data_IF_898318957499
#
_entry.id   IF_898318957499
#
_cell.length_a   1.000
_cell.length_b   1.000
_cell.length_c   1.000
_cell.angle_alpha   90.00
_cell.angle_beta   90.00
_cell.angle_gamma   90.00
#
_symmetry.space_group_name_H-M   'P 1'
#
loop_
_entity.id
_entity.type
_entity.pdbx_description
1 polymer ?
#
# COMPACT_ATOMS: atom_id res chain seq x y z
N UNK A 1 -15.03 -18.22 13.52
CA UNK A 1 -14.65 -17.59 12.36
C UNK A 1 -15.08 -18.60 10.87
N UNK A 2 -15.35 -20.07 11.67
CA UNK A 2 -15.45 -21.14 10.15
C UNK A 2 -17.10 -20.04 9.92
N UNK A 3 -17.85 -20.00 10.48
CA UNK A 3 -19.21 -19.55 9.88
C UNK A 3 -19.11 -18.37 9.24
N UNK A 4 -17.89 -17.39 9.30
CA UNK A 4 -17.97 -16.12 8.76
C UNK A 4 -17.46 -16.35 7.40
N UNK A 5 -16.38 -17.62 7.86
CA UNK A 5 -15.62 -17.84 6.44
C UNK A 5 -16.81 -18.51 5.07
N UNK A 6 -17.56 -19.51 5.63
CA UNK A 6 -18.43 -20.10 4.50
C UNK A 6 -19.84 -18.95 4.37
N UNK A 7 -19.81 -17.37 4.86
CA UNK A 7 -20.43 -16.80 4.42
C UNK A 7 -19.93 -16.04 3.72
N UNK A 8 -18.14 -15.73 3.68
CA UNK A 8 -17.65 -15.41 2.90
C UNK A 8 -17.59 -15.96 1.90
N UNK A 9 -16.81 -16.97 1.67
CA UNK A 9 -16.89 -17.92 0.35
C UNK A 9 -18.35 -18.26 -0.33
N UNK A 10 -19.36 -18.11 0.43
CA UNK A 10 -20.77 -18.23 -0.16
C UNK A 10 -20.57 -17.07 -1.73
N UNK A 11 -20.32 -15.92 -1.42
CA UNK A 11 -20.03 -15.06 -2.75
C UNK A 11 -19.13 -14.00 -2.66
N UNK A 12 -18.00 -14.85 -2.56
CA UNK A 12 -17.08 -14.18 -2.39
C UNK A 12 -16.26 -12.66 -3.45
N UNK A 13 -16.65 -13.11 -4.56
CA UNK A 13 -16.33 -11.79 -5.05
C UNK A 13 -17.71 -10.66 -4.78
N UNK A 14 -18.75 -11.00 -4.44
CA UNK A 14 -19.47 -9.36 -3.97
C UNK A 14 -18.40 -9.23 -2.72
N UNK A 15 -18.22 -9.89 -1.56
CA UNK A 15 -17.38 -8.97 -0.34
C UNK A 15 -16.28 -8.84 -0.61
N UNK A 16 -15.70 -9.07 -2.06
CA UNK A 16 -14.59 -8.35 -2.22
C UNK A 16 -14.62 -7.33 -2.81
N UNK A 17 -15.96 -7.26 -3.27
CA UNK A 17 -16.28 -5.52 -4.30
C UNK A 17 -16.65 -4.85 -3.03
N UNK A 18 -17.58 -5.38 -1.71
CA UNK A 18 -18.37 -4.23 -1.21
C UNK A 18 -17.24 -4.17 -0.39
N UNK A 19 -16.41 -4.66 0.33
CA UNK A 19 -15.66 -4.96 1.20
C UNK A 19 -14.40 -4.05 1.14
N UNK A 20 -13.70 -4.17 -0.14
CA UNK A 20 -12.64 -3.66 -0.85
C UNK A 20 -13.20 -2.01 -0.68
N UNK A 21 -14.70 -1.59 -1.13
CA UNK A 21 -15.12 -0.55 -1.44
C UNK A 21 -14.80 0.31 -0.26
N UNK A 22 -15.70 -0.19 1.02
CA UNK A 22 -15.71 -0.31 2.05
C UNK A 22 -14.33 0.11 2.69
N UNK A 23 -13.23 -0.60 2.82
CA UNK A 23 -12.23 -0.13 2.93
C UNK A 23 -11.40 0.91 2.31
N UNK A 24 -11.53 1.06 1.19
CA UNK A 24 -10.99 1.76 -0.13
C UNK A 24 -11.05 3.31 0.40
N UNK A 25 -12.67 3.53 0.54
CA UNK A 25 -13.43 4.74 1.52
C UNK A 25 -12.57 5.05 2.87
N UNK A 26 -12.63 4.44 3.30
CA UNK A 26 -12.43 4.48 5.10
C UNK A 26 -10.85 5.19 4.92
N UNK A 27 -10.36 4.75 3.74
CA UNK A 27 -8.88 4.93 3.72
C UNK A 27 -8.39 5.78 3.12
N UNK A 28 -9.25 6.34 2.48
CA UNK A 28 -9.61 7.96 1.11
C UNK A 28 -10.04 9.12 2.12
N UNK A 29 -10.80 8.77 2.78
CA UNK A 29 -11.45 9.44 4.18
C UNK A 29 -10.19 9.57 5.03
N UNK A 30 -9.46 9.12 5.88
CA UNK A 30 -8.37 8.74 6.62
C UNK A 30 -7.30 9.54 6.04
N UNK A 31 -6.67 9.25 4.67
CA UNK A 31 -5.90 9.94 4.11
C UNK A 31 -5.46 11.33 3.84
N UNK A 32 -6.87 11.55 3.47
CA UNK A 32 -7.06 12.91 2.96
C UNK A 32 -7.36 14.11 4.58
N UNK A 33 -8.33 13.51 5.22
CA UNK A 33 -8.41 13.86 6.63
C UNK A 33 -6.75 14.16 7.24
N UNK A 34 -6.07 13.53 7.39
CA UNK A 34 -4.38 13.52 8.00
C UNK A 34 -3.35 13.54 7.00
N UNK A 35 -3.29 13.88 5.61
CA UNK A 35 -2.85 14.60 5.00
C UNK A 35 -1.62 13.05 4.90
N UNK A 36 -2.16 12.00 4.83
CA UNK A 36 -1.06 11.17 5.25
C UNK A 36 0.05 10.94 3.45
N UNK A 37 1.19 11.25 3.23
CA UNK A 37 2.18 10.62 2.73
C UNK A 37 3.19 10.84 3.04
N UNK A 38 3.83 9.75 2.50
CA UNK A 38 5.08 9.00 3.14
C UNK A 38 6.50 9.81 2.32
N UNK A 39 6.05 10.48 0.94
CA UNK A 39 7.35 11.19 0.65
C UNK A 39 7.04 12.86 1.65
N UNK A 40 5.93 13.40 1.31
CA UNK A 40 5.53 14.44 2.74
C UNK A 40 6.24 14.55 3.46
N UNK A 41 6.31 12.99 4.28
CA UNK A 41 6.76 13.25 5.96
C UNK A 41 8.16 12.89 5.83
N UNK A 42 9.28 12.59 4.86
CA UNK A 42 10.41 12.11 4.63
C UNK A 42 10.92 14.00 4.33
N UNK A 43 10.13 14.55 3.37
CA UNK A 43 10.91 16.42 2.84
C UNK A 43 9.99 16.72 4.58
N UNK A 44 9.11 16.57 5.15
CA UNK A 44 8.91 17.60 6.21
C UNK A 44 9.89 17.65 7.46
N UNK A 45 10.48 16.64 7.59
CA UNK A 45 11.55 16.09 8.33
C UNK A 45 13.00 17.14 7.71
N UNK A 46 13.35 16.58 6.85
CA UNK A 46 14.13 17.11 6.08
C UNK A 46 14.53 18.45 5.69
N UNK A 47 13.44 19.42 5.33
CA UNK A 47 12.91 20.81 5.46
C UNK A 47 12.84 21.75 6.73
N UNK A 48 11.81 20.90 7.32
CA UNK A 48 10.85 21.50 8.47
C UNK A 48 11.23 21.24 9.65
N UNK A 49 12.09 19.85 9.99
CA UNK A 49 12.18 19.43 11.01
C UNK A 49 10.89 19.09 11.78
N UNK A 50 10.01 18.49 11.04
CA UNK A 50 8.61 18.15 11.61
C UNK A 50 8.88 16.67 11.21
N UNK A 51 8.64 15.71 12.64
CA UNK A 51 8.74 14.43 12.50
C UNK A 51 7.26 13.73 12.53
N UNK A 52 6.46 14.92 13.32
CA UNK A 52 4.82 14.46 13.37
C UNK A 52 4.39 12.96 12.19
N UNK A 53 5.16 13.35 11.08
CA UNK A 53 3.79 12.86 10.18
C UNK A 53 4.93 11.49 9.46
N UNK A 54 6.10 11.37 9.88
CA UNK A 54 7.01 10.19 9.91
C UNK A 54 6.68 9.37 11.05
N UNK A 55 6.62 9.74 12.03
CA UNK A 55 6.03 9.16 13.34
C UNK A 55 4.46 8.38 12.82
N UNK A 56 3.94 9.40 12.15
CA UNK A 56 2.45 8.61 11.82
C UNK A 56 2.30 7.81 10.80
N UNK A 57 3.69 7.67 9.60
CA UNK A 57 3.46 6.53 8.64
C UNK A 57 4.46 5.58 9.80
N UNK A 58 5.54 5.82 9.63
CA UNK A 58 6.04 4.76 11.52
C UNK A 58 4.83 3.65 11.87
N UNK A 59 3.49 4.56 12.90
CA UNK A 59 2.36 3.93 13.52
C UNK A 59 1.83 3.55 12.54
N UNK A 60 1.42 3.77 11.16
CA UNK A 60 0.66 3.08 10.45
C UNK A 60 1.43 1.47 10.21
N UNK A 61 2.56 1.95 9.67
CA UNK A 61 3.16 0.34 9.45
C UNK A 61 3.48 -0.74 10.87
N UNK A 62 3.69 0.02 12.02
CA UNK A 62 3.18 -0.83 12.90
C UNK A 62 2.32 -1.92 13.69
N UNK A 63 1.33 -0.83 13.21
CA UNK A 63 -0.10 -0.97 13.41
C UNK A 63 -0.31 -2.23 12.32
N UNK A 64 -0.33 -1.85 11.26
CA UNK A 64 -0.44 -2.71 9.87
C UNK A 64 -0.04 -4.48 10.23
N UNK A 65 1.54 -4.09 10.12
CA UNK A 65 2.53 -5.38 10.94
C UNK A 65 2.09 -6.36 12.01
N UNK A 66 1.19 -5.33 13.31
CA UNK A 66 0.79 -6.06 14.76
C UNK A 66 -0.81 -6.41 14.26
N UNK A 67 -1.63 -6.26 13.32
CA UNK A 67 -2.77 -6.34 12.62
C UNK A 67 -2.38 -7.70 12.04
N UNK A 68 -0.79 -7.59 10.68
CA UNK A 68 -1.08 -8.79 10.04
C UNK A 68 -0.35 -10.40 11.12
N UNK A 69 0.05 -10.49 11.93
CA UNK A 69 0.82 -11.22 12.77
C UNK A 69 -0.27 -11.81 13.82
N UNK A 70 -1.19 -10.38 14.37
CA UNK A 70 -2.39 -11.17 14.73
C UNK A 70 -3.29 -12.17 14.24
N UNK A 71 -3.64 -11.95 12.50
CA UNK A 71 -4.32 -12.73 11.75
C UNK A 71 -3.30 -13.79 11.62
N UNK A 72 -2.42 -13.81 11.44
CA UNK A 72 -1.75 -15.37 11.09
C UNK A 72 -1.77 -16.00 12.63
N UNK A 73 -1.63 -15.61 14.04
CA UNK A 73 -1.27 -16.68 14.82
C UNK A 73 -3.22 -17.14 14.93
N UNK A 74 -4.10 -15.91 15.04
CA UNK A 74 -5.62 -16.47 15.18
C UNK A 74 -6.03 -17.59 13.82
N UNK A 75 -4.56 -17.74 12.98
CA UNK A 75 -5.24 -18.91 11.99
C UNK A 75 -6.49 -18.45 10.95
N UNK A 76 -6.31 -16.71 11.10
CA UNK A 76 -7.47 -16.52 9.94
C UNK A 76 -7.08 -16.07 8.60
N UNK A 77 -5.67 -16.10 8.55
CA UNK A 77 -5.41 -15.51 7.15
C UNK A 77 -4.11 -16.37 7.31
N UNK A 78 -3.63 -17.31 5.83
CA UNK A 78 -2.17 -17.87 5.85
C UNK A 78 -1.48 -16.89 5.09
N UNK A 79 -0.53 -16.04 5.65
CA UNK A 79 0.46 -15.74 5.10
C UNK A 79 1.57 -15.60 3.83
N UNK A 80 1.61 -17.18 4.53
CA UNK A 80 2.85 -18.05 3.74
C UNK A 80 2.40 -17.81 2.32
N UNK A 81 1.09 -18.21 2.12
CA UNK A 81 0.83 -18.04 0.83
C UNK A 81 0.76 -16.42 0.33
N UNK A 82 0.58 -15.45 0.98
CA UNK A 82 1.13 -14.13 0.10
C UNK A 82 2.46 -14.28 -0.78
N UNK A 83 2.83 -13.15 -1.66
CA UNK A 83 3.77 -13.22 -2.91
C UNK A 83 4.74 -12.58 -1.70
N UNK A 84 4.67 -12.49 -0.41
CA UNK A 84 5.70 -11.52 0.12
C UNK A 84 6.94 -12.25 1.01
N UNK A 85 6.23 -13.53 1.57
CA UNK A 85 6.75 -14.35 2.26
C UNK A 85 7.18 -15.39 1.17
N UNK A 86 7.74 -15.90 -0.20
CA UNK A 86 8.30 -16.50 -0.67
C UNK A 86 10.12 -16.73 -0.35
N UNK A 87 9.97 -18.16 -0.46
CA UNK A 87 11.37 -18.17 -0.47
C UNK A 87 12.90 -17.99 -1.22
N UNK A 88 11.75 -17.10 -2.27
CA UNK A 88 13.34 -15.91 -3.22
C UNK A 88 13.39 -15.02 -3.21
N UNK A 89 14.31 -14.46 -2.45
CA UNK A 89 14.72 -12.52 -1.98
C UNK A 89 15.47 -12.74 -3.36
N UNK A 90 14.80 -11.66 -4.81
CA UNK A 90 14.96 -10.64 -5.34
C UNK A 90 15.71 -9.37 -4.34
N UNK A 91 17.10 -9.26 -4.43
CA UNK A 91 17.26 -8.00 -3.30
C UNK A 91 17.78 -7.43 -4.65
N UNK A 92 18.00 -7.35 -5.60
CA UNK A 92 18.34 -6.65 -6.48
C UNK A 92 17.42 -5.83 -6.91
N UNK A 93 16.20 -6.84 -7.58
CA UNK A 93 14.70 -5.82 -7.84
C UNK A 93 13.75 -5.12 -7.03
N UNK A 94 14.27 -5.17 -5.35
CA UNK A 94 13.72 -4.91 -4.63
C UNK A 94 14.58 -3.33 -4.19
N UNK A 95 15.86 -3.03 -4.22
CA UNK A 95 16.44 -2.02 -4.19
C UNK A 95 16.77 -1.30 -5.49
N UNK A 96 17.02 -1.69 -6.56
CA UNK A 96 16.50 -0.82 -7.76
C UNK A 96 15.54 -0.36 -8.04
N UNK A 97 14.40 -1.39 -8.09
CA UNK A 97 13.34 -0.58 -7.80
C UNK A 97 12.57 0.41 -7.08
N UNK A 98 12.89 -0.10 -6.03
CA UNK A 98 12.67 0.81 -4.79
C UNK A 98 12.99 2.39 -5.07
N UNK A 99 14.41 2.24 -5.38
CA UNK A 99 14.75 3.47 -5.59
C UNK A 99 14.31 4.15 -7.07
N UNK A 100 13.90 3.47 -8.29
CA UNK A 100 13.25 4.20 -9.22
C UNK A 100 12.29 4.51 -8.32
N UNK A 101 11.35 3.78 -8.26
CA UNK A 101 10.19 4.04 -7.54
C UNK A 101 10.19 5.40 -6.66
N UNK A 102 10.87 5.56 -5.72
CA UNK A 102 11.23 6.79 -4.92
C UNK A 102 11.80 8.10 -5.54
N UNK A 103 12.69 8.01 -6.49
CA UNK A 103 12.80 9.01 -7.63
C UNK A 103 12.02 9.18 -8.32
N UNK A 104 10.79 9.02 -8.80
CA UNK A 104 9.37 8.56 -9.70
C UNK A 104 8.62 9.60 -8.49
N UNK A 105 8.24 8.90 -7.16
CA UNK A 105 7.44 9.75 -6.27
C UNK A 105 7.73 11.71 -6.21
N UNK A 106 9.28 11.62 -6.72
CA UNK A 106 9.50 12.98 -6.55
C UNK A 106 8.90 13.77 -7.70
N UNK A 107 9.34 13.50 -8.70
CA UNK A 107 8.96 13.86 -10.23
C UNK A 107 7.15 13.97 -10.23
N UNK A 108 6.66 13.09 -10.03
CA UNK A 108 5.14 12.74 -9.83
C UNK A 108 4.69 13.81 -8.88
N UNK A 109 5.00 14.28 -7.93
CA UNK A 109 4.54 15.10 -6.90
C UNK A 109 4.18 14.34 -5.77
N UNK A 110 3.93 13.09 -5.48
CA UNK A 110 3.45 12.66 -4.79
C UNK A 110 3.72 10.45 -4.62
N UNK A 111 3.27 9.98 -3.58
CA UNK A 111 2.95 8.78 -3.95
C UNK A 111 1.73 8.58 -4.29
N UNK A 112 1.50 7.15 -4.66
CA UNK A 112 0.80 6.49 -5.79
C UNK A 112 -0.70 6.93 -4.81
N UNK A 113 -1.19 6.65 -3.29
CA UNK A 113 -1.60 6.60 -2.60
C UNK A 113 -2.40 8.04 -2.41
N UNK A 114 -1.60 8.91 -2.24
CA UNK A 114 -2.03 10.21 -2.51
C UNK A 114 -2.47 11.11 -3.58
N UNK A 115 -1.75 10.83 -4.71
CA UNK A 115 -2.33 11.26 -6.35
C UNK A 115 -3.27 10.47 -6.59
N UNK A 116 -3.94 8.93 -5.82
CA UNK A 116 -5.30 8.69 -5.86
C UNK A 116 -6.13 9.13 -5.13
N UNK A 117 -6.04 9.77 -3.72
CA UNK A 117 -7.00 10.87 -3.09
C UNK A 117 -6.93 12.13 -3.84
N UNK A 118 -6.13 12.79 -3.89
CA UNK A 118 -5.68 13.75 -5.27
C UNK A 118 -6.81 13.60 -6.34
N UNK A 119 -6.59 12.86 -7.59
CA UNK A 119 -7.33 12.58 -8.11
C UNK A 119 -8.75 12.69 -8.12
N UNK A 120 -9.30 11.86 -6.89
CA UNK A 120 -10.42 11.60 -5.95
C UNK A 120 -11.37 13.03 -5.73
N UNK A 121 -10.22 14.19 -5.54
CA UNK A 121 -10.70 15.40 -5.14
C UNK A 121 -10.85 16.64 -6.87
N UNK A 122 -10.53 16.07 -7.90
CA UNK A 122 -10.87 16.43 -9.15
C UNK A 122 -9.55 17.31 -9.49
N UNK A 123 -7.83 16.33 -8.87
CA UNK A 123 -6.55 16.92 -9.41
C UNK A 123 -6.72 16.34 -10.65
N UNK A 124 -6.56 16.71 -11.99
CA UNK A 124 -6.73 16.54 -13.40
C UNK A 124 -5.04 15.91 -13.53
N UNK A 125 -4.04 16.52 -13.03
CA UNK A 125 -2.30 16.42 -12.95
C UNK A 125 -2.60 14.78 -12.48
N UNK A 126 -3.04 14.70 -10.88
CA UNK A 126 -3.11 14.05 -10.01
C UNK A 126 -3.65 12.43 -11.29
N UNK A 127 -4.89 12.65 -11.85
CA UNK A 127 -5.34 11.62 -12.76
C UNK A 127 -4.33 11.12 -13.88
N UNK A 128 -3.95 12.35 -14.39
CA UNK A 128 -2.63 11.90 -15.51
C UNK A 128 -1.56 10.80 -14.82
N UNK A 129 -1.16 11.32 -13.64
CA UNK A 129 -0.15 10.45 -12.71
C UNK A 129 -0.22 9.34 -12.47
N UNK A 130 -1.70 9.00 -12.24
CA UNK A 130 -2.53 7.10 -11.97
C UNK A 130 -2.97 7.12 -13.13
N UNK A 131 -2.85 7.46 -14.52
CA UNK A 131 -2.75 6.78 -15.81
C UNK A 131 -1.68 6.33 -16.01
N UNK A 132 -0.54 7.17 -16.18
CA UNK A 132 0.61 6.46 -16.01
C UNK A 132 1.30 5.65 -15.45
N UNK A 133 1.08 5.53 -14.35
CA UNK A 133 1.60 4.85 -13.55
C UNK A 133 0.89 3.35 -13.18
N UNK A 134 -0.44 3.10 -13.83
CA UNK A 134 -1.10 2.27 -14.00
C UNK A 134 -0.68 1.42 -15.07
N UNK A 135 -0.52 2.10 -16.14
CA UNK A 135 0.03 1.39 -17.56
C UNK A 135 1.65 0.81 -17.23
N UNK A 136 2.50 1.65 -17.16
CA UNK A 136 3.94 1.28 -16.16
C UNK A 136 3.81 0.17 -16.21
N UNK A 137 2.83 0.10 -14.48
CA UNK A 137 3.06 -1.00 -13.57
C UNK A 137 2.56 -2.17 -14.64
N UNK A 138 1.45 -2.10 -15.44
CA UNK A 138 1.32 -3.57 -16.51
C UNK A 138 2.31 -3.45 -17.46
N UNK A 139 2.76 -2.67 -17.91
CA UNK A 139 3.90 -2.92 -19.17
C UNK A 139 5.09 -3.48 -18.33
N UNK A 140 5.04 -3.44 -16.72
CA UNK A 140 6.08 -3.93 -16.91
C UNK A 140 5.94 -5.68 -15.52
N UNK A 141 4.61 -5.37 -15.24
CA UNK A 141 4.04 -7.26 -14.54
C UNK A 141 4.05 -7.94 -15.82
N UNK A 142 3.08 -7.83 -16.60
CA UNK A 142 2.99 -9.17 -17.51
C UNK A 142 2.85 -8.07 -19.14
N UNK A 143 3.07 -6.97 -19.48
CA UNK A 143 3.22 -6.40 -20.77
C UNK A 143 5.12 -6.60 -21.55
N UNK A 144 5.59 -5.52 -22.16
CA UNK A 144 6.51 -6.21 -22.80
C UNK A 144 7.77 -6.00 -22.01
N UNK A 145 8.17 -5.46 -20.88
CA UNK A 145 9.11 -5.26 -19.35
C UNK A 145 8.64 -6.99 -19.04
N UNK A 146 8.24 -7.77 -18.97
CA UNK A 146 7.36 -8.69 -18.41
C UNK A 146 8.66 -9.59 -18.37
N UNK A 147 9.12 -9.77 -19.34
CA UNK A 147 9.97 -10.83 -19.90
C UNK A 147 11.60 -10.48 -19.29
N UNK A 148 11.76 -9.33 -19.50
CA UNK A 148 13.39 -8.63 -18.95
C UNK A 148 13.06 -8.83 -16.95
N UNK A 149 11.82 -8.16 -16.84
CA UNK A 149 11.87 -8.11 -15.47
C UNK A 149 12.07 -9.91 -14.97
N UNK A 150 11.32 -10.83 -15.54
CA UNK A 150 11.62 -11.79 -14.81
C UNK A 150 12.75 -12.78 -15.56
N UNK A 151 13.55 -12.35 -16.03
CA UNK A 151 15.02 -12.53 -16.74
C UNK A 151 15.75 -12.02 -15.77
N UNK A 152 15.84 -10.59 -15.25
CA UNK A 152 16.60 -10.08 -14.18
C UNK A 152 16.08 -10.70 -12.49
N UNK A 153 15.09 -10.99 -12.17
CA UNK A 153 14.28 -12.00 -10.67
C UNK A 153 15.31 -13.34 -10.95
N UNK A 154 15.03 -14.09 -12.02
CA UNK A 154 15.96 -15.20 -12.22
C UNK A 154 17.28 -14.99 -11.56
N UNK A 155 18.05 -14.30 -12.50
CA UNK A 155 19.49 -13.83 -12.47
C UNK A 155 19.80 -13.57 -10.65
N UNK A 156 19.13 -12.39 -10.13
CA UNK A 156 19.80 -12.26 -8.91
C UNK A 156 18.53 -12.45 -8.15
N UNK A 157 17.36 -13.53 -8.10
CA UNK A 157 17.12 -13.95 -6.99
C UNK A 157 18.44 -15.00 -5.82
N UNK A 158 18.05 -14.88 -4.89
CA UNK A 158 19.09 -15.71 -3.71
C UNK A 158 17.46 -16.66 -2.88
N UNK A 159 18.08 -17.62 -2.80
CA UNK A 159 17.59 -18.56 -2.06
C UNK A 159 17.92 -18.38 -0.19
N UNK A 160 17.47 -18.48 0.65
CA UNK A 160 18.39 -18.25 1.60
C UNK A 160 18.05 -19.22 2.65
N UNK A 161 17.50 -20.23 2.03
CA UNK A 161 18.12 -22.04 2.77
C UNK A 161 16.92 -22.05 3.89
N UNK A 162 15.80 -21.05 3.97
CA UNK A 162 14.92 -21.06 4.84
C UNK A 162 13.46 -21.51 3.97
N UNK A 163 12.05 -21.69 4.76
CA UNK A 163 11.33 -22.34 4.03
C UNK A 163 10.40 -20.78 3.31
N UNK A 164 10.57 -19.86 4.36
CA UNK A 164 10.29 -18.24 3.94
C UNK A 164 11.48 -17.36 4.57
N UNK A 165 10.88 -16.21 3.62
CA UNK A 165 11.83 -15.17 3.83
C UNK A 165 11.49 -14.23 5.29
N UNK A 166 10.35 -15.24 5.86
CA UNK A 166 10.08 -14.30 7.10
C UNK A 166 11.68 -13.96 7.79
N UNK A 167 11.33 -12.96 8.95
CA UNK A 167 12.76 -13.03 9.90
C UNK A 167 12.53 -14.23 11.19
N UNK A 168 11.47 -14.29 11.03
CA UNK A 168 11.34 -15.54 12.53
C UNK A 168 11.82 -16.83 11.78
N UNK A 169 11.51 -17.05 10.47
CA UNK A 169 12.08 -18.32 9.88
C UNK A 169 13.52 -18.45 9.81
N UNK A 170 14.02 -17.44 9.51
CA UNK A 170 15.73 -16.75 9.29
C UNK A 170 16.13 -17.24 10.65
N UNK A 171 15.62 -16.69 11.61
CA UNK A 171 15.75 -16.74 13.19
C UNK A 171 16.18 -17.91 13.38
N UNK A 172 14.69 -18.40 13.52
CA UNK A 172 14.60 -20.07 13.55
C UNK A 172 15.89 -21.20 13.42
N UNK A 173 16.15 -20.96 12.27
CA UNK A 173 17.02 -21.37 11.18
C UNK A 173 18.49 -21.57 12.05
N UNK A 174 18.88 -20.35 12.38
CA UNK A 174 20.32 -19.66 12.95
C UNK A 174 20.68 -20.10 14.43
N UNK A 175 19.13 -20.15 14.72
CA UNK A 175 19.11 -20.10 16.76
C UNK A 175 18.31 -21.78 16.87
N UNK A 176 18.17 -22.10 16.01
CA UNK A 176 17.81 -23.59 16.79
C UNK A 176 16.05 -23.28 17.22
N UNK A 177 15.57 -22.45 17.17
CA UNK A 177 14.16 -21.87 18.18
C UNK A 177 13.15 -22.53 17.46
N UNK A 178 11.82 -22.66 18.18
CA UNK A 178 10.60 -23.10 17.64
C UNK A 178 10.14 -22.04 16.73
N UNK A 179 9.56 -22.36 15.77
CA UNK A 179 9.35 -21.54 14.57
C UNK A 179 8.17 -20.01 14.90
N UNK A 180 7.29 -20.72 15.78
CA UNK A 180 5.98 -19.88 16.38
C UNK A 180 6.81 -18.79 17.36
N UNK A 181 7.93 -19.59 17.96
CA UNK A 181 8.54 -18.24 19.18
C UNK A 181 9.57 -17.45 18.34
N UNK A 182 10.47 -18.04 17.47
CA UNK A 182 10.79 -17.34 16.82
C UNK A 182 10.39 -15.96 15.97
N UNK A 183 8.81 -16.77 15.64
CA UNK A 183 8.33 -14.87 14.63
C UNK A 183 7.60 -14.11 15.95
N UNK A 184 7.25 -14.56 17.10
CA UNK A 184 6.91 -13.80 18.51
C UNK A 184 7.87 -12.47 18.38
N UNK A 185 9.54 -13.28 18.71
CA UNK A 185 10.04 -12.17 18.98
C UNK A 185 10.83 -11.67 18.01
N UNK A 186 10.70 -12.04 16.70
CA UNK A 186 11.39 -10.83 15.85
C UNK A 186 9.91 -9.86 15.64
N UNK A 187 8.73 -10.00 15.95
CA UNK A 187 7.58 -9.08 15.61
C UNK A 187 7.39 -8.29 16.50
N UNK A 188 8.33 -9.02 18.05
CA UNK A 188 8.43 -8.14 19.20
C UNK A 188 9.37 -7.22 18.88
N UNK A 189 10.76 -8.05 18.63
CA UNK A 189 11.58 -7.03 18.28
C UNK A 189 11.87 -5.89 17.35
N UNK A 190 11.31 -6.01 16.34
CA UNK A 190 10.48 -4.48 15.09
C UNK A 190 9.57 -3.96 15.95
N UNK A 191 8.16 -4.33 16.59
CA UNK A 191 7.42 -3.49 16.97
C UNK A 191 7.38 -2.42 18.14
N UNK A 192 8.29 -3.55 19.02
CA UNK A 192 8.55 -2.48 20.17
C UNK A 192 9.25 -1.43 19.86
N UNK A 193 10.20 -1.16 19.05
CA UNK A 193 11.01 0.12 19.10
C UNK A 193 10.20 1.37 17.64
N UNK A 194 9.35 0.67 17.24
CA UNK A 194 8.20 1.51 16.52
C UNK A 194 7.53 2.23 17.33
N UNK A 195 6.73 1.57 17.87
CA UNK A 195 5.54 2.26 19.04
C UNK A 195 6.10 3.27 19.87
N UNK A 196 7.70 2.31 20.64
CA UNK A 196 8.49 3.40 21.63
C UNK A 196 8.81 4.85 20.86
N UNK A 197 9.87 4.98 19.23
CA UNK A 197 10.15 5.87 18.59
C UNK A 197 8.56 7.21 18.43
N UNK A 198 7.26 6.45 18.34
CA UNK A 198 6.14 6.85 17.93
C UNK A 198 5.66 8.01 19.03
N UNK A 199 5.78 7.05 20.13
CA UNK A 199 5.74 7.41 21.31
C UNK A 199 5.97 8.25 22.28
N UNK A 200 7.65 7.75 22.16
CA UNK A 200 8.39 9.09 22.68
C UNK A 200 8.32 10.54 23.14
N UNK A 201 8.23 10.98 21.76
CA UNK A 201 7.45 12.43 21.43
C UNK A 201 6.30 13.01 21.71
N UNK A 202 6.19 14.13 22.75
CA UNK A 202 5.51 14.45 23.14
C UNK A 202 4.70 15.46 22.35
N UNK A 203 5.29 15.99 21.35
CA UNK A 203 4.36 16.84 20.01
C UNK A 203 3.96 15.66 19.49
N UNK A 204 4.00 14.54 19.62
CA UNK A 204 3.63 13.43 18.90
C UNK A 204 1.87 13.03 19.23
N UNK A 205 1.98 13.01 20.80
CA UNK A 205 0.93 12.62 20.93
C UNK A 205 -0.14 13.69 21.42
N UNK A 206 0.59 14.98 21.28
CA UNK A 206 -0.60 16.32 21.26
C UNK A 206 -1.26 16.30 20.14
N UNK A 207 -1.03 15.46 19.13
CA UNK A 207 -1.71 15.77 17.66
C UNK A 207 -1.93 14.74 17.04
N UNK A 208 -4.02 14.95 17.85
CA UNK A 208 -4.50 13.58 17.62
C UNK A 208 -4.89 13.25 16.19
N UNK A 209 -4.96 14.21 15.10
CA UNK A 209 -4.88 13.94 13.40
C UNK A 209 -3.93 13.02 12.86
N UNK A 210 -2.51 12.86 13.74
CA UNK A 210 -1.82 12.04 13.04
C UNK A 210 -1.60 10.45 13.79
N UNK A 211 -2.58 10.64 14.73
CA UNK A 211 -2.46 9.27 16.11
C UNK A 211 -3.35 8.71 15.11
N UNK A 212 -4.19 9.05 14.79
CA UNK A 212 -5.85 8.67 14.59
C UNK A 212 -5.25 8.11 13.09
N UNK A 213 -4.79 9.20 11.87
CA UNK A 213 -4.24 8.63 10.93
C UNK A 213 -3.40 7.44 10.49
N UNK A 214 -2.24 7.51 11.45
CA UNK A 214 -1.54 6.05 11.51
C UNK A 214 -2.36 4.56 11.76
N UNK A 215 -2.90 4.29 12.78
CA UNK A 215 -3.70 4.02 13.50
C UNK A 215 -5.07 3.07 12.29
N UNK A 216 -5.56 4.14 11.55
CA UNK A 216 -6.54 4.23 11.13
C UNK A 216 -6.16 3.30 9.73
N UNK A 217 -5.11 4.19 9.27
CA UNK A 217 -4.25 3.64 7.97
C UNK A 217 -4.14 2.01 8.62
N UNK A 218 -3.07 1.56 9.34
CA UNK A 218 -2.44 0.35 9.87
C UNK A 218 -3.71 -0.55 9.97
N UNK A 219 -4.67 -0.08 10.61
CA UNK A 219 -6.05 -0.48 10.60
C UNK A 219 -6.61 -1.11 9.05
N UNK A 220 -6.88 -0.32 8.08
CA UNK A 220 -7.44 -0.80 7.06
C UNK A 220 -6.59 -1.61 6.51
N UNK A 221 -4.98 -1.30 6.64
CA UNK A 221 -4.43 -2.68 6.13
C UNK A 221 -4.48 -3.93 6.35
N UNK A 222 -4.64 -3.89 8.24
CA UNK A 222 -5.09 -5.32 7.96
C UNK A 222 -6.49 -5.49 7.78
N UNK A 223 -7.02 -4.62 8.07
CA UNK A 223 -8.51 -5.49 7.15
C UNK A 223 -8.54 -6.10 5.87
N UNK A 224 -7.97 -5.14 5.07
CA UNK A 224 -7.71 -5.90 3.35
C UNK A 224 -6.98 -7.36 3.36
N UNK A 225 -6.24 -7.73 4.37
CA UNK A 225 -5.41 -8.86 4.90
C UNK A 225 -6.53 -9.86 5.25
N UNK A 226 -7.58 -9.47 6.49
CA UNK A 226 -8.65 -10.14 6.90
C UNK A 226 -9.47 -10.50 5.89
N UNK A 227 -10.09 -9.17 4.77
CA UNK A 227 -10.87 -9.25 3.88
C UNK A 227 -10.29 -10.54 2.71
N UNK A 228 -9.25 -10.39 2.23
CA UNK A 228 -8.70 -11.06 1.23
C UNK A 228 -8.38 -12.72 1.44
N UNK A 229 -7.87 -12.94 3.31
CA UNK A 229 -7.77 -13.69 3.59
C UNK A 229 -8.43 -15.03 3.90
N UNK A 230 -9.79 -14.21 4.14
CA UNK A 230 -11.15 -14.74 4.51
C UNK A 230 -12.02 -15.63 3.16
N UNK A 231 -11.44 -14.71 2.09
CA UNK A 231 -12.26 -14.83 0.98
C UNK A 231 -11.27 -15.49 -0.13
N UNK A 232 -10.71 -16.35 0.32
CA UNK A 232 -8.96 -16.97 -0.12
C UNK A 232 -9.59 -18.42 -0.32
N UNK A 233 -9.92 -19.21 -1.59
CA UNK A 233 -10.65 -20.61 -1.56
C UNK A 233 -9.22 -20.96 -2.87
N UNK A 234 -8.76 -22.12 -2.57
CA UNK A 234 -7.82 -22.60 -3.17
C UNK A 234 -8.80 -23.42 -4.67
N UNK A 235 -10.15 -24.07 -4.33
CA UNK A 235 -10.93 -24.61 -5.53
C UNK A 235 -11.74 -23.57 -6.14
N UNK A 236 -11.94 -22.38 -6.08
CA UNK A 236 -11.81 -21.21 -7.06
C UNK A 236 -11.74 -21.04 -8.36
N UNK A 237 -12.03 -20.90 -9.42
CA UNK A 237 -11.42 -20.07 -10.60
C UNK A 237 -10.46 -19.82 -11.04
N UNK A 238 -10.17 -18.85 -10.25
CA UNK A 238 -9.14 -17.70 -9.99
C UNK A 238 -8.63 -17.52 -8.40
N UNK A 239 -7.94 -18.73 -8.30
CA UNK A 239 -6.90 -18.39 -6.91
C UNK A 239 -5.97 -17.36 -7.17
N UNK A 240 -6.88 -16.33 -5.64
CA UNK A 240 -5.68 -14.97 -5.64
C UNK A 240 -5.16 -14.99 -4.57
N UNK A 241 -3.97 -14.94 -4.41
CA UNK A 241 -3.44 -14.99 -3.31
C UNK A 241 -3.51 -13.62 -2.27
N UNK A 242 -3.74 -13.98 -0.99
CA UNK A 242 -4.22 -13.09 -0.29
C UNK A 242 -3.10 -11.31 -0.43
N UNK A 243 -3.67 -9.97 -0.39
CA UNK A 243 -3.25 -9.11 -0.36
C UNK A 243 -3.59 -7.84 0.43
N UNK A 244 -3.01 -7.15 0.88
CA UNK A 244 -3.41 -6.19 0.95
C UNK A 244 -3.73 -5.18 0.38
N UNK A 245 -3.84 -3.49 0.57
CA UNK A 245 -3.63 -2.09 0.14
C UNK A 245 -2.53 -2.33 -0.32
N UNK A 246 -2.66 -1.92 -1.59
CA UNK A 246 -1.61 -1.09 -2.27
C UNK A 246 -2.24 -0.57 -3.80
N UNK A 247 -1.78 0.53 -4.24
CA UNK A 247 -2.39 1.49 -5.28
C UNK A 247 -1.56 1.62 -7.11
N UNK A 248 -0.48 0.41 -7.11
CA UNK A 248 0.26 0.67 -7.88
C UNK A 248 -0.27 -0.12 -8.89
N UNK A 249 -0.44 -1.74 -8.60
CA UNK A 249 -1.55 -2.55 -9.37
C UNK A 249 -2.76 -2.38 -9.68
N UNK A 250 -3.63 -2.27 -8.43
CA UNK A 250 -5.06 -1.47 -8.42
C UNK A 250 -5.33 -0.50 -9.45
N UNK A 251 -4.27 0.49 -9.83
CA UNK A 251 -4.67 1.25 -10.79
C UNK A 251 -4.84 0.98 -11.60
N UNK A 252 -4.20 0.05 -12.60
CA UNK A 252 -3.79 -0.82 -13.68
C UNK A 252 -4.86 -1.68 -13.71
N UNK A 253 -5.56 -2.10 -12.94
CA UNK A 253 -6.56 -3.09 -12.70
C UNK A 253 -7.77 -2.65 -13.15
N UNK A 254 -7.99 -0.80 -12.15
CA UNK A 254 -8.94 -0.41 -12.46
C UNK A 254 -9.45 -0.15 -13.95
N UNK A 255 -8.23 0.30 -14.78
CA UNK A 255 -8.36 1.10 -16.34
C UNK A 255 -8.81 -0.76 -16.99
N UNK A 256 -8.09 -1.50 -16.76
CA UNK A 256 -8.40 -2.84 -17.49
C UNK A 256 -10.07 -3.33 -17.38
N UNK A 257 -10.69 -2.98 -16.13
CA UNK A 257 -11.81 -3.21 -15.62
C UNK A 257 -12.96 -2.36 -16.60
N UNK A 258 -12.51 -1.26 -16.44
CA UNK A 258 -13.07 -0.31 -17.10
C UNK A 258 -13.28 0.04 -18.56
N UNK A 259 -11.90 -1.04 -19.48
CA UNK A 259 -11.75 -1.15 -20.42
C UNK A 259 -12.76 -2.66 -21.17
N UNK A 260 -12.89 -3.35 -20.02
CA UNK A 260 -13.18 -4.65 -20.30
C UNK A 260 -14.89 -4.58 -19.43
N UNK A 261 -15.82 -3.82 -18.51
CA UNK A 261 -16.61 -3.79 -17.92
C UNK A 261 -17.57 -4.85 -18.31
N UNK A 262 -18.15 -4.84 -19.62
CA UNK A 262 -19.10 -5.64 -20.11
C UNK A 262 -18.95 -7.44 -20.18
N UNK A 263 -17.23 -7.60 -20.23
CA UNK A 263 -16.72 -9.07 -20.00
C UNK A 263 -16.26 -9.29 -19.08
N UNK A 264 -16.00 -8.60 -18.10
CA UNK A 264 -15.21 -8.80 -16.62
C UNK A 264 -15.85 -8.88 -15.99
N UNK A 265 -16.08 -9.95 -15.07
CA UNK A 265 -16.60 -10.52 -13.86
C UNK A 265 -16.64 -9.24 -12.58
N UNK A 266 -17.41 -9.24 -11.63
CA UNK A 266 -17.22 -7.89 -10.02
C UNK A 266 -16.02 -7.54 -9.98
N UNK A 267 -16.03 -6.29 -9.97
CA UNK A 267 -14.54 -5.76 -9.56
C UNK A 267 -13.64 -6.47 -8.57
N UNK A 268 -12.50 -7.09 -8.26
CA UNK A 268 -11.63 -7.01 -7.49
C UNK A 268 -11.46 -6.52 -6.76
N UNK A 269 -11.08 -6.87 -5.34
CA UNK A 269 -10.67 -6.22 -3.70
C UNK A 269 -9.51 -4.76 -4.90
N UNK A 270 -8.82 -4.86 -5.47
CA UNK A 270 -8.39 -3.89 -5.77
C UNK A 270 -8.64 -3.29 -6.47
N UNK A 271 -9.64 -2.99 -7.65
CA UNK A 271 -10.25 -1.98 -8.33
C UNK A 271 -11.38 -1.44 -7.16
N UNK A 272 -12.17 -2.55 -6.27
CA UNK A 272 -13.15 -2.07 -5.71
C UNK A 272 -11.95 -0.95 -4.56
N UNK A 273 -11.16 -0.68 -3.54
CA UNK A 273 -10.39 -0.25 -2.97
C UNK A 273 -9.94 1.28 -3.42
N UNK A 274 -9.61 1.34 -4.76
CA UNK A 274 -8.94 2.35 -5.54
C UNK A 274 -10.86 3.11 -5.76
N UNK A 275 -11.41 2.54 -6.19
CA UNK A 275 -12.90 2.86 -6.42
C UNK A 275 -13.27 3.99 -5.27
N UNK A 276 -13.24 2.97 -4.20
CA UNK A 276 -13.95 3.90 -2.93
C UNK A 276 -13.41 4.93 -2.77
N UNK A 277 -11.53 4.87 -2.12
CA UNK A 277 -10.79 5.63 -2.43
C UNK A 277 -10.75 7.09 -3.04
N UNK A 278 -11.61 6.50 -3.86
CA UNK A 278 -11.86 7.70 -5.18
C UNK A 278 -13.03 8.27 -5.04
N UNK A 279 -13.96 8.50 -4.07
CA UNK A 279 -15.38 8.05 -3.93
C UNK A 279 -15.54 9.07 -2.70
N UNK A 280 -14.53 9.77 -1.71
CA UNK A 280 -14.94 10.38 -0.73
C UNK A 280 -15.36 11.98 -0.49
N UNK A 281 -14.96 12.35 -2.01
CA UNK A 281 -15.21 13.79 -2.19
C UNK A 281 -15.26 14.47 -3.97
N UNK A 282 -16.44 13.97 -4.17
CA UNK A 282 -17.47 13.95 -5.42
C UNK A 282 -17.39 15.63 -5.39
N UNK A 283 -17.82 16.52 -4.41
CA UNK A 283 -18.20 17.80 -4.37
C UNK A 283 -17.26 18.93 -4.70
N UNK A 284 -16.97 18.80 -5.97
CA UNK A 284 -16.90 20.36 -6.40
C UNK A 284 -16.69 20.04 -8.39
N UNK A 285 -16.77 21.13 -9.03
CA UNK A 285 -17.67 20.98 -10.77
C UNK A 285 -16.31 21.30 -11.41
N UNK A 286 -16.27 20.41 -12.31
CA UNK A 286 -14.86 20.30 -13.24
C UNK A 286 -14.33 21.72 -14.19
N UNK A 287 -14.89 22.77 -13.20
CA UNK A 287 -14.71 23.77 -14.42
C UNK A 287 -13.69 24.60 -14.03
N UNK A 288 -12.83 24.13 -12.86
CA UNK A 288 -11.64 25.36 -12.60
C UNK A 288 -10.60 24.40 -12.83
N UNK A 289 -10.13 23.14 -13.22
CA UNK A 289 -9.16 22.36 -12.95
C UNK A 289 -7.89 22.50 -14.33
N UNK A 290 -8.98 23.40 -15.41
CA UNK A 290 -8.76 24.33 -16.72
C UNK A 290 -8.09 25.12 -16.63
N UNK A 291 -7.93 26.21 -15.37
CA UNK A 291 -7.40 27.00 -15.56
C UNK A 291 -5.31 26.50 -14.88
N UNK A 292 -5.00 26.70 -15.83
CA UNK A 292 -3.01 26.17 -15.18
C UNK A 292 -3.33 27.52 -14.36
N UNK A 293 -2.20 27.16 -13.08
CA UNK A 293 -1.32 27.73 -12.51
C UNK A 293 -0.61 29.11 -13.48
N UNK A 294 -1.18 30.61 -13.84
CA UNK A 294 -0.40 31.52 -14.38
C UNK A 294 0.82 31.86 -12.98
N UNK A 295 2.06 31.04 -13.90
CA UNK A 295 3.29 30.91 -13.66
C UNK A 295 3.73 32.39 -13.89
N UNK A 296 3.55 33.72 -13.00
CA UNK A 296 4.07 34.64 -13.07
C UNK A 296 5.17 34.74 -13.36
N UNK A 297 6.01 35.96 -14.35
CA UNK A 297 7.22 35.36 -14.32
C UNK A 297 7.54 36.42 -13.31
N UNK A 298 8.93 35.55 -12.50
CA UNK A 298 9.17 36.72 -11.42
C UNK A 298 9.87 38.08 -12.27
N UNK A 299 10.07 39.22 -11.92
CA UNK A 299 10.68 40.11 -12.35
C UNK A 299 12.51 40.18 -12.13
N UNK A 300 12.76 39.95 -13.56
CA UNK A 300 14.20 39.75 -13.67
C UNK A 300 14.64 40.77 -12.68
N UNK A 301 15.70 40.95 -11.84
CA UNK A 301 16.31 42.18 -11.35
C UNK A 301 17.67 42.10 -12.30
N UNK A 302 17.55 43.01 -12.40
CA UNK A 302 18.47 43.77 -13.36
C UNK A 302 19.68 43.96 -12.72
N UNK A 303 20.91 42.79 -13.02
CA UNK A 303 22.31 43.14 -12.71
C UNK A 303 22.69 44.63 -13.43
N UNK A 304 22.57 46.18 -12.89
CA UNK A 304 23.28 46.85 -13.16
C UNK A 304 24.44 46.84 -12.17
N UNK A 305 25.98 47.52 -13.15
CA UNK A 305 27.03 47.70 -12.57
C UNK A 305 28.18 46.28 -12.75
#
# INVERSE_FOLDING_TARGET
MNALRELVTADAPVWLAVGGLLIGFAFGAIAQATNFCTMGAIVDVMTLGDWRRLRAWALAAGTALLGAQLLQWGGAVDLSLSMYLSARLNWFGNIFGGLMFGFGMVFAGGCASRNLVRAGSGDARALLVLVVIGTLAYITIGGILGPLRAMLEKTTSMMLGAPTQSLGDLLALHIGMLSATAQLVAAAAILVPIFVFCFASASFRASPRHVWGGIGIGLAAAAGWLLTGLAFDEMARWPRPPISLTYVRPVGDTMEWLERFTAAPLPGFGVATVLGASLERSRWPWREACSAPRVSPAPMTRFDT
#
